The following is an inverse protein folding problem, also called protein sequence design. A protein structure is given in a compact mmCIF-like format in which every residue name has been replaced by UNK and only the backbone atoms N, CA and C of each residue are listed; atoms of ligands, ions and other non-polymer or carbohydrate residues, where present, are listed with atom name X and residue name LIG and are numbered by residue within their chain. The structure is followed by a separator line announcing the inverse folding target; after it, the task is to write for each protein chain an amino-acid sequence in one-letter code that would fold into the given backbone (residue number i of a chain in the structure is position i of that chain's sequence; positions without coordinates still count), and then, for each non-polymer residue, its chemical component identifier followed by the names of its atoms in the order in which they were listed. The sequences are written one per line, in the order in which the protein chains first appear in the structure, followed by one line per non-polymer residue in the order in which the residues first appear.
data_IF_718782939377
#
_entry.id   IF_718782939377
#
_cell.length_a   1.000
_cell.length_b   1.000
_cell.length_c   1.000
_cell.angle_alpha   90.00
_cell.angle_beta   90.00
_cell.angle_gamma   90.00
#
_symmetry.space_group_name_H-M   'P 1'
#
loop_
_entity.id
_entity.type
_entity.pdbx_description
1 polymer ?
#
# COMPACT_ATOMS: atom_id res chain seq x y z
N UNK A 1 -26.22 58.12 62.47
CA UNK A 1 -24.73 58.62 62.20
C UNK A 1 -24.01 57.89 60.78
N UNK A 2 -23.34 58.66 60.18
CA UNK A 2 -22.58 58.04 58.81
C UNK A 2 -23.52 57.49 57.98
N UNK A 3 -23.85 58.00 56.64
CA UNK A 3 -22.31 57.79 55.79
C UNK A 3 -22.05 56.40 54.97
N UNK A 4 -22.37 56.39 53.94
CA UNK A 4 -22.16 57.16 52.52
C UNK A 4 -21.06 56.31 51.47
N UNK A 5 -21.51 56.64 49.74
CA UNK A 5 -20.55 56.63 48.81
C UNK A 5 -21.40 54.63 48.09
N UNK A 6 -21.56 54.87 47.07
CA UNK A 6 -21.03 55.57 45.89
C UNK A 6 -19.77 54.16 44.94
N UNK A 7 -19.88 53.80 44.09
CA UNK A 7 -18.92 53.85 42.80
C UNK A 7 -19.09 52.31 43.06
N UNK A 8 -18.85 51.80 41.82
CA UNK A 8 -18.06 51.15 40.65
C UNK A 8 -18.76 50.24 39.79
N UNK A 9 -18.60 50.72 38.37
CA UNK A 9 -18.54 50.07 37.04
C UNK A 9 -17.99 49.30 37.37
N UNK A 10 -18.74 47.81 36.52
CA UNK A 10 -17.57 46.93 35.68
C UNK A 10 -18.64 46.03 34.84
N UNK A 11 -18.35 46.63 33.17
CA UNK A 11 -18.46 46.07 32.52
C UNK A 11 -18.48 44.63 32.36
N UNK A 12 -19.72 43.34 31.82
CA UNK A 12 -19.53 42.44 31.45
C UNK A 12 -20.02 42.49 30.31
N UNK A 13 -19.29 42.20 29.37
CA UNK A 13 -19.95 42.89 27.80
C UNK A 13 -20.62 41.71 27.16
N UNK A 14 -21.41 41.48 26.44
CA UNK A 14 -22.36 40.86 25.46
C UNK A 14 -21.55 39.84 24.59
N UNK A 15 -21.97 38.68 24.08
CA UNK A 15 -21.35 38.38 23.22
C UNK A 15 -22.81 37.28 23.25
N UNK A 16 -23.51 37.78 21.96
CA UNK A 16 -23.87 36.80 21.09
C UNK A 16 -24.86 35.19 21.37
N UNK A 17 -26.21 35.51 20.77
CA UNK A 17 -27.07 34.86 20.35
C UNK A 17 -26.19 33.24 19.73
N UNK A 18 -26.66 32.18 19.86
CA UNK A 18 -26.33 30.80 18.59
C UNK A 18 -27.39 31.33 17.66
N UNK A 19 -27.47 31.77 16.45
CA UNK A 19 -28.17 30.67 15.12
C UNK A 19 -27.50 29.96 14.37
N UNK A 20 -28.55 28.65 14.42
CA UNK A 20 -28.13 27.60 13.69
C UNK A 20 -28.95 28.00 12.03
N UNK A 21 -27.69 27.48 11.29
CA UNK A 21 -27.97 27.31 10.15
C UNK A 21 -26.91 26.40 9.37
N UNK A 22 -28.02 25.36 9.10
CA UNK A 22 -27.51 24.31 8.61
C UNK A 22 -27.98 24.02 7.00
N UNK A 23 -26.43 24.48 6.57
CA UNK A 23 -26.34 24.44 5.10
C UNK A 23 -26.36 22.49 4.68
N UNK A 24 -26.92 22.47 4.35
CA UNK A 24 -27.02 21.13 3.74
C UNK A 24 -27.28 21.61 1.88
N UNK A 25 -26.14 21.58 1.75
CA UNK A 25 -25.94 21.74 0.72
C UNK A 25 -25.99 20.56 -0.21
N UNK A 26 -27.36 20.22 -1.01
CA UNK A 26 -27.32 19.18 -2.04
C UNK A 26 -26.53 19.70 -3.43
N UNK A 27 -25.23 19.98 -3.18
CA UNK A 27 -24.58 20.22 -4.84
C UNK A 27 -23.92 19.01 -4.94
N UNK A 28 -24.39 18.22 -5.22
CA UNK A 28 -23.65 16.88 -6.39
C UNK A 28 -22.55 16.26 -5.73
N UNK A 29 -22.71 15.28 -4.76
CA UNK A 29 -22.02 13.32 -4.66
C UNK A 29 -21.78 13.44 -6.11
N UNK A 30 -20.55 13.62 -6.71
CA UNK A 30 -20.17 13.00 -7.70
C UNK A 30 -20.59 11.70 -7.15
N UNK A 31 -21.38 10.84 -8.31
CA UNK A 31 -21.20 9.91 -8.75
C UNK A 31 -19.92 8.86 -8.54
N UNK A 32 -19.26 8.36 -7.52
CA UNK A 32 -18.51 7.68 -8.00
C UNK A 32 -18.62 6.64 -8.60
N UNK A 33 -18.77 6.53 -9.82
CA UNK A 33 -18.83 5.88 -10.06
C UNK A 33 -18.60 4.14 -10.01
N UNK A 34 -19.65 3.20 -9.97
CA UNK A 34 -19.10 1.97 -8.93
C UNK A 34 -18.19 1.89 -9.90
N UNK A 35 -17.07 1.77 -8.78
CA UNK A 35 -15.81 1.27 -9.74
C UNK A 35 -15.85 0.30 -9.74
N UNK A 36 -15.77 -0.35 -10.93
CA UNK A 36 -15.53 -2.15 -11.85
C UNK A 36 -14.04 -2.21 -10.71
N UNK A 37 -14.68 -3.48 -9.36
CA UNK A 37 -13.86 -3.92 -8.73
C UNK A 37 -12.58 -4.22 -9.44
N UNK A 38 -12.03 -4.22 -9.88
CA UNK A 38 -10.99 -4.68 -11.02
C UNK A 38 -10.07 -5.48 -9.78
N UNK A 39 -9.55 -6.67 -10.24
CA UNK A 39 -9.61 -7.52 -9.68
C UNK A 39 -7.79 -6.83 -9.49
N UNK A 40 -7.31 -6.93 -7.90
CA UNK A 40 -5.99 -6.02 -7.47
C UNK A 40 -5.20 -6.77 -8.79
N UNK A 41 -4.04 -6.24 -8.91
CA UNK A 41 -3.33 -6.73 -10.29
C UNK A 41 -2.32 -7.60 -9.28
N UNK A 42 -1.71 -8.33 -9.89
CA UNK A 42 -1.22 -9.24 -9.14
C UNK A 42 0.31 -9.25 -9.94
N UNK A 43 1.00 -9.22 -9.49
CA UNK A 43 3.20 -9.10 -9.22
C UNK A 43 3.83 -10.22 -9.52
N UNK A 44 4.52 -10.69 -10.04
CA UNK A 44 4.87 -12.15 -10.63
C UNK A 44 6.84 -11.71 -10.27
N UNK A 45 6.81 -12.55 -9.73
CA UNK A 45 8.29 -12.21 -9.10
C UNK A 45 9.70 -13.35 -9.57
N UNK A 46 9.56 -13.45 -10.62
CA UNK A 46 10.67 -14.39 -10.92
C UNK A 46 12.32 -14.17 -10.29
N UNK A 47 12.41 -15.42 -9.23
CA UNK A 47 14.11 -15.70 -8.70
C UNK A 47 14.43 -16.07 -9.81
N UNK A 48 15.57 -15.87 -10.31
CA UNK A 48 16.19 -16.41 -11.43
C UNK A 48 17.22 -17.93 -10.86
N UNK A 49 17.80 -18.52 -11.76
CA UNK A 49 18.35 -19.92 -11.72
C UNK A 49 17.38 -20.52 -10.24
N UNK A 50 18.65 -21.05 -9.68
CA UNK A 50 17.81 -22.04 -8.17
C UNK A 50 18.27 -23.62 -8.46
N UNK A 51 18.09 -24.21 -7.19
CA UNK A 51 19.14 -25.69 -7.28
C UNK A 51 20.46 -25.89 -8.10
N UNK A 52 19.93 -26.72 -8.74
CA UNK A 52 21.52 -27.23 -9.75
C UNK A 52 21.95 -26.13 -10.82
N UNK A 53 21.35 -25.11 -10.87
CA UNK A 53 21.40 -23.87 -11.51
C UNK A 53 21.65 -22.70 -10.87
N UNK A 54 23.25 -22.98 -10.69
CA UNK A 54 23.70 -21.82 -9.47
C UNK A 54 24.05 -20.47 -10.09
N UNK A 55 23.81 -20.36 -11.40
CA UNK A 55 23.78 -18.91 -11.79
C UNK A 55 25.23 -17.93 -12.10
N UNK A 56 25.38 -16.64 -12.72
CA UNK A 56 26.10 -16.22 -12.44
C UNK A 56 27.72 -17.05 -12.92
N UNK A 57 28.91 -16.02 -12.69
CA UNK A 57 30.25 -16.48 -13.44
C UNK A 57 30.64 -17.29 -12.13
N UNK A 58 31.31 -18.31 -12.56
CA UNK A 58 32.32 -19.30 -11.96
C UNK A 58 33.18 -18.90 -11.15
N UNK A 59 33.70 -19.28 -9.74
CA UNK A 59 34.38 -19.23 -9.04
C UNK A 59 33.69 -17.92 -8.29
N UNK A 60 32.87 -17.01 -8.09
CA UNK A 60 32.50 -16.32 -7.35
C UNK A 60 32.12 -16.93 -5.80
N UNK A 61 32.04 -16.09 -4.81
CA UNK A 61 31.85 -16.38 -3.33
C UNK A 61 30.27 -16.70 -3.07
N UNK A 62 29.43 -16.16 -3.66
CA UNK A 62 27.81 -16.06 -3.50
C UNK A 62 27.21 -16.78 -5.03
N UNK A 63 26.67 -17.70 -4.87
CA UNK A 63 25.64 -17.48 -6.08
C UNK A 63 24.65 -16.72 -7.00
N UNK A 64 24.43 -16.21 -8.18
CA UNK A 64 23.89 -15.57 -8.56
C UNK A 64 21.88 -16.33 -7.77
N UNK A 65 21.72 -17.41 -8.09
CA UNK A 65 20.30 -17.89 -7.36
C UNK A 65 20.25 -17.69 -5.69
N UNK A 66 21.20 -17.72 -4.65
CA UNK A 66 20.78 -16.95 -3.88
C UNK A 66 20.54 -15.64 -3.31
N UNK A 67 21.57 -14.75 -4.23
CA UNK A 67 21.09 -13.36 -4.49
C UNK A 67 19.74 -13.05 -5.30
N UNK A 68 19.38 -13.54 -6.10
CA UNK A 68 17.93 -13.60 -6.88
C UNK A 68 17.14 -13.61 -5.88
N UNK A 69 17.26 -14.84 -5.20
CA UNK A 69 16.29 -15.40 -4.05
C UNK A 69 15.94 -14.47 -3.01
N UNK A 70 17.31 -13.92 -2.36
CA UNK A 70 16.87 -13.04 -1.16
C UNK A 70 16.46 -11.76 -1.34
N UNK A 71 16.66 -11.34 -2.84
CA UNK A 71 16.14 -9.79 -3.50
C UNK A 71 14.48 -10.17 -3.50
N UNK A 72 14.15 -11.59 -4.32
CA UNK A 72 13.09 -11.57 -4.48
C UNK A 72 12.41 -11.75 -3.24
N UNK A 73 12.60 -12.26 -2.23
CA UNK A 73 11.54 -12.49 -0.86
C UNK A 73 11.88 -11.26 -0.17
N UNK A 74 12.68 -10.34 -0.41
CA UNK A 74 12.28 -8.92 0.18
C UNK A 74 11.50 -7.93 -0.69
N UNK A 75 11.45 -8.31 -2.05
CA UNK A 75 10.22 -7.60 -2.94
C UNK A 75 8.93 -7.89 -2.84
N UNK A 76 8.97 -9.28 -2.16
CA UNK A 76 7.62 -10.03 -1.87
C UNK A 76 6.61 -9.15 -1.02
N UNK A 77 7.53 -8.99 0.11
CA UNK A 77 7.00 -8.67 1.63
C UNK A 77 6.65 -7.36 1.40
N UNK A 78 7.30 -6.01 0.33
CA UNK A 78 6.88 -5.17 0.85
C UNK A 78 5.74 -4.74 -0.17
N UNK A 79 6.43 -5.59 -1.44
CA UNK A 79 4.88 -5.47 -2.52
C UNK A 79 3.39 -6.15 -1.71
N UNK A 80 3.62 -7.22 -1.13
CA UNK A 80 2.49 -7.84 -0.19
C UNK A 80 1.59 -6.74 0.97
N UNK A 81 2.92 -5.91 1.87
CA UNK A 81 2.75 -5.31 2.80
C UNK A 81 2.15 -3.58 1.98
N UNK A 82 2.16 -3.62 0.81
CA UNK A 82 1.59 -2.80 -0.27
C UNK A 82 0.34 -2.60 -0.69
N UNK A 83 -0.38 -4.05 -0.31
CA UNK A 83 -1.62 -4.57 -1.00
C UNK A 83 -1.82 -5.02 -2.27
N UNK A 84 -0.47 -5.57 -2.54
CA UNK A 84 -0.07 -6.14 -4.14
C UNK A 84 -0.60 -7.57 -3.83
N UNK A 85 -1.62 -8.16 -4.22
CA UNK A 85 -1.17 -10.00 -4.52
C UNK A 85 -0.06 -9.96 -5.78
N UNK A 86 1.33 -11.08 -4.65
CA UNK A 86 1.82 -11.07 -5.35
C UNK A 86 2.19 -12.74 -5.16
N UNK A 87 2.75 -13.36 -6.67
CA UNK A 87 3.33 -14.72 -6.53
C UNK A 87 4.96 -14.85 -7.02
N UNK A 88 5.34 -15.57 -6.43
CA UNK A 88 6.54 -16.14 -7.08
C UNK A 88 7.30 -17.36 -7.89
N UNK A 89 7.98 -17.24 -8.84
CA UNK A 89 8.16 -18.38 -9.65
C UNK A 89 8.65 -19.32 -8.78
N UNK A 90 9.71 -18.96 -7.71
CA UNK A 90 10.11 -20.20 -6.75
C UNK A 90 10.50 -19.39 -5.18
N UNK A 91 10.35 -19.49 -4.14
CA UNK A 91 10.26 -18.99 -2.88
C UNK A 91 11.32 -19.97 -1.92
N UNK A 92 11.95 -20.84 -2.63
CA UNK A 92 13.06 -21.87 -2.02
C UNK A 92 14.55 -22.01 -3.02
N UNK A 93 15.33 -22.84 -2.75
CA UNK A 93 16.51 -23.33 -3.89
C UNK A 93 15.59 -24.65 -4.51
N UNK A 94 15.37 -24.53 -5.88
CA UNK A 94 14.81 -24.94 -6.43
C UNK A 94 14.67 -24.54 -7.54
N UNK A 95 14.94 -25.55 -8.53
CA UNK A 95 15.44 -25.39 -9.91
C UNK A 95 14.24 -24.90 -10.91
N UNK A 96 13.56 -23.90 -11.41
CA UNK A 96 12.14 -23.75 -12.07
C UNK A 96 12.69 -23.82 -13.48
N UNK A 97 12.13 -24.43 -14.84
CA UNK A 97 12.67 -24.19 -15.84
C UNK A 97 11.94 -22.96 -16.65
N UNK A 98 12.90 -22.54 -17.62
CA UNK A 98 12.29 -21.12 -18.50
C UNK A 98 10.72 -21.53 -18.68
N UNK A 99 10.50 -22.78 -19.21
CA UNK A 99 9.36 -22.19 -20.03
C UNK A 99 7.90 -22.74 -18.46
N UNK A 100 8.10 -23.40 -17.48
CA UNK A 100 7.32 -23.43 -16.09
C UNK A 100 7.66 -22.14 -15.49
N UNK A 101 8.46 -21.30 -15.37
CA UNK A 101 8.37 -19.56 -15.56
C UNK A 101 7.58 -18.84 -16.15
N UNK A 102 7.29 -19.13 -17.43
CA UNK A 102 6.14 -18.52 -18.43
C UNK A 102 4.45 -19.08 -17.93
N UNK A 103 4.81 -20.57 -17.58
CA UNK A 103 3.49 -20.84 -17.44
C UNK A 103 3.17 -20.72 -15.94
N UNK A 104 3.84 -20.38 -14.80
CA UNK A 104 3.10 -19.63 -14.19
C UNK A 104 3.04 -17.94 -14.25
N UNK A 105 3.72 -17.13 -14.53
CA UNK A 105 2.97 -15.92 -15.54
C UNK A 105 2.17 -16.28 -16.25
N UNK A 106 1.59 -16.79 -17.59
CA UNK A 106 0.52 -16.57 -18.27
C UNK A 106 -0.93 -17.05 -17.17
N UNK A 107 -0.28 -18.15 -15.94
CA UNK A 107 -1.71 -18.45 -15.57
C UNK A 107 -2.79 -17.79 -14.60
N UNK A 108 -1.95 -16.61 -14.36
CA UNK A 108 -2.52 -15.01 -14.12
C UNK A 108 -2.50 -13.92 -14.91
N UNK A 109 -4.48 -13.68 -15.01
CA UNK A 109 -4.89 -12.72 -15.74
C UNK A 109 -4.64 -10.85 -14.97
N UNK A 110 -4.70 -10.19 -15.70
CA UNK A 110 -4.17 -9.15 -15.19
C UNK A 110 -3.03 -9.53 -14.11
N UNK A 111 -1.84 -9.23 -14.40
CA UNK A 111 -0.55 -9.72 -14.14
C UNK A 111 0.80 -8.75 -15.01
N UNK A 112 1.58 -8.43 -13.85
CA UNK A 112 2.89 -8.23 -14.34
C UNK A 112 3.75 -8.70 -14.12
N UNK A 113 4.70 -9.08 -14.50
CA UNK A 113 5.62 -10.12 -14.73
C UNK A 113 7.15 -9.59 -14.56
#
# INVERSE_FOLDING_TARGET
MGTGFCRHRLLVASLLVALLASGNSPAAQRSRTSGSSSSPITVIIDAGHGGHDRGGIPGQRIAEKDMTLDVAQRLRNVLAASGYRVVMTRDSDVFVSLPGRVAIANSYRNAVF
#
